data_IF_754363719238
#
_entry.id   IF_754363719238
#
_cell.length_a   1.000
_cell.length_b   1.000
_cell.length_c   1.000
_cell.angle_alpha   90.00
_cell.angle_beta   90.00
_cell.angle_gamma   90.00
#
_symmetry.space_group_name_H-M   'P 1'
#
loop_
_entity.id
_entity.type
_entity.pdbx_description
1 polymer ?
#
# COMPACT_ATOMS: atom_id res chain seq x y z
N UNK A 1 -35.53 -24.97 -1.27
CA UNK A 1 -35.08 -23.35 -0.32
C UNK A 1 -33.53 -23.57 -0.19
N UNK A 2 -32.31 -23.11 -0.40
CA UNK A 2 -30.92 -23.36 -0.28
C UNK A 2 -30.92 -22.18 0.76
N UNK A 3 -30.82 -22.44 1.99
CA UNK A 3 -30.60 -21.61 2.85
C UNK A 3 -29.26 -20.72 2.78
N UNK A 4 -29.10 -19.70 2.78
CA UNK A 4 -28.23 -18.62 2.17
C UNK A 4 -26.92 -18.85 3.56
N UNK A 5 -25.42 -19.33 3.13
CA UNK A 5 -24.93 -19.32 4.21
C UNK A 5 -24.74 -18.18 5.50
N UNK A 6 -24.75 -18.06 6.66
CA UNK A 6 -24.82 -16.96 7.17
C UNK A 6 -23.11 -16.76 7.25
N UNK A 7 -23.08 -15.66 6.46
CA UNK A 7 -21.88 -14.95 6.31
C UNK A 7 -21.25 -14.17 7.85
N UNK A 8 -20.06 -14.70 8.13
CA UNK A 8 -19.69 -14.10 9.41
C UNK A 8 -19.65 -12.60 9.45
N UNK A 9 -20.30 -12.07 10.32
CA UNK A 9 -19.97 -10.37 10.26
C UNK A 9 -18.62 -9.74 9.94
N UNK A 10 -18.33 -8.86 9.26
CA UNK A 10 -16.56 -8.54 9.41
C UNK A 10 -16.37 -8.10 10.40
N UNK A 11 -15.39 -7.88 10.87
CA UNK A 11 -14.05 -8.28 12.36
C UNK A 11 -13.08 -8.00 11.91
N UNK A 12 -12.02 -7.31 12.81
CA UNK A 12 -10.82 -6.94 12.29
C UNK A 12 -10.00 -8.24 11.71
N UNK A 13 -10.41 -9.32 12.41
CA UNK A 13 -9.50 -10.91 11.59
C UNK A 13 -9.59 -11.11 10.57
N UNK A 14 -11.22 -10.64 10.07
CA UNK A 14 -11.47 -11.00 8.54
C UNK A 14 -10.98 -10.30 7.79
N UNK A 15 -10.71 -8.81 8.24
CA UNK A 15 -9.66 -7.71 7.19
C UNK A 15 -8.71 -7.84 7.46
N UNK A 16 -7.73 -8.80 8.35
CA UNK A 16 -6.69 -8.88 8.52
C UNK A 16 -6.22 -9.74 7.75
N UNK A 17 -6.96 -10.76 7.70
CA UNK A 17 -6.74 -12.47 7.07
C UNK A 17 -6.94 -12.02 5.70
N UNK A 18 -7.37 -11.63 4.80
CA UNK A 18 -8.08 -11.01 3.54
C UNK A 18 -6.52 -9.95 3.16
N UNK A 19 -6.13 -8.39 3.82
CA UNK A 19 -4.69 -8.16 3.75
C UNK A 19 -4.10 -8.69 3.62
N UNK A 20 -3.66 -9.76 4.60
CA UNK A 20 -2.61 -11.33 4.38
C UNK A 20 -2.53 -11.51 3.34
N UNK A 21 -3.44 -12.29 2.94
CA UNK A 21 -3.43 -13.09 1.82
C UNK A 21 -3.47 -12.55 0.37
N UNK A 22 -3.85 -11.06 0.03
CA UNK A 22 -4.00 -10.15 -1.16
C UNK A 22 -2.28 -9.78 -0.71
N UNK A 23 -1.75 -9.11 -0.05
CA UNK A 23 -0.14 -8.98 0.05
C UNK A 23 0.20 -10.02 -0.39
N UNK A 24 0.48 -11.14 0.37
CA UNK A 24 1.26 -12.54 -0.32
C UNK A 24 1.38 -12.56 -1.73
N UNK A 25 -0.19 -12.43 -2.56
CA UNK A 25 0.23 -12.45 -3.67
C UNK A 25 1.05 -11.34 -4.42
N UNK A 26 0.74 -10.26 -4.42
CA UNK A 26 1.50 -8.67 -4.40
C UNK A 26 2.77 -8.81 -4.43
N UNK A 27 3.51 -9.50 -3.11
CA UNK A 27 4.75 -9.45 -2.82
C UNK A 27 5.56 -10.43 -3.39
N UNK A 28 4.94 -11.55 -4.08
CA UNK A 28 5.79 -12.34 -5.41
C UNK A 28 5.93 -11.86 -6.41
N UNK A 29 5.26 -10.11 -6.80
CA UNK A 29 5.73 -9.63 -8.21
C UNK A 29 7.01 -8.64 -7.81
N UNK A 30 7.61 -8.39 -6.45
CA UNK A 30 8.66 -7.46 -5.98
C UNK A 30 10.19 -8.49 -6.16
N UNK A 31 10.76 -8.28 -6.90
CA UNK A 31 12.02 -8.77 -7.18
C UNK A 31 13.01 -9.09 -5.79
N UNK A 32 13.96 -9.74 -5.41
CA UNK A 32 14.47 -10.44 -4.66
C UNK A 32 14.99 -9.35 -4.10
N UNK A 33 14.92 -9.37 -2.57
CA UNK A 33 14.99 -8.09 -1.28
C UNK A 33 14.37 -6.73 -1.81
N UNK A 34 13.69 -6.56 -2.61
CA UNK A 34 12.36 -5.43 -2.25
C UNK A 34 11.57 -5.79 -1.92
N UNK A 35 11.02 -4.96 -0.93
CA UNK A 35 9.91 -5.06 0.09
C UNK A 35 8.81 -4.43 -0.36
N UNK A 36 7.12 -4.77 0.11
CA UNK A 36 6.31 -3.93 0.30
C UNK A 36 6.24 -2.54 0.54
N UNK A 37 6.75 -2.29 1.64
CA UNK A 37 7.16 -0.81 2.10
C UNK A 37 7.87 -0.19 1.06
N UNK A 38 8.66 -0.36 0.63
CA UNK A 38 9.36 0.14 -0.45
C UNK A 38 9.14 0.20 -1.85
N UNK A 39 7.81 -0.51 -2.16
CA UNK A 39 6.88 -0.76 -3.67
C UNK A 39 6.14 0.33 -2.87
N UNK A 40 5.30 0.99 -2.19
CA UNK A 40 4.41 1.54 -1.64
C UNK A 40 4.85 3.16 -1.58
N UNK A 41 6.52 3.31 -1.09
CA UNK A 41 6.99 4.19 -1.21
C UNK A 41 7.12 4.59 -2.34
N UNK A 42 7.73 4.04 -3.60
CA UNK A 42 7.85 3.99 -5.28
C UNK A 42 6.83 4.46 -5.57
N UNK A 43 5.53 3.79 -5.14
CA UNK A 43 3.78 4.04 -5.57
C UNK A 43 3.56 5.62 -5.41
N UNK A 44 3.73 6.19 -4.29
CA UNK A 44 3.30 7.39 -3.74
C UNK A 44 4.60 8.10 -4.39
N UNK A 45 5.68 7.78 -4.60
CA UNK A 45 6.63 8.83 -5.16
C UNK A 45 6.32 8.89 -6.89
N UNK A 46 5.43 7.92 -7.62
CA UNK A 46 5.16 7.77 -9.01
C UNK A 46 3.62 8.96 -9.19
N UNK A 47 2.97 8.65 -7.95
CA UNK A 47 1.87 9.11 -7.82
C UNK A 47 1.79 10.95 -8.00
N UNK A 48 3.08 11.13 -7.19
CA UNK A 48 3.34 12.91 -7.07
C UNK A 48 4.66 13.00 -8.27
N UNK A 49 4.04 12.25 -9.73
CA UNK A 49 4.75 12.94 -10.47
C UNK A 49 5.64 12.59 -10.72
N UNK A 50 6.95 11.72 -10.06
CA UNK A 50 8.09 10.82 -9.63
C UNK A 50 9.40 11.79 -9.45
N UNK A 51 8.77 12.78 -9.01
CA UNK A 51 9.58 13.79 -7.47
C UNK A 51 9.09 14.01 -6.47
N UNK A 52 9.31 13.38 -5.14
CA UNK A 52 8.94 14.10 -3.97
C UNK A 52 9.71 14.44 -2.86
N UNK A 53 8.84 15.36 -1.92
CA UNK A 53 9.75 15.80 -0.42
C UNK A 53 9.92 14.55 0.09
N UNK A 54 11.18 14.08 0.62
CA UNK A 54 11.73 12.66 1.36
C UNK A 54 10.25 12.84 2.94
N UNK A 55 10.36 14.26 3.41
CA UNK A 55 9.78 13.93 4.24
C UNK A 55 8.23 13.66 4.06
N UNK A 56 7.41 14.24 3.00
CA UNK A 56 6.29 13.44 2.55
C UNK A 56 5.71 12.16 2.22
N UNK A 57 7.35 11.53 1.86
CA UNK A 57 7.09 10.01 1.58
C UNK A 57 7.56 9.29 3.21
N UNK A 58 8.27 9.70 4.32
CA UNK A 58 7.99 9.76 5.36
C UNK A 58 6.87 9.61 5.97
N UNK A 59 5.97 10.39 5.75
CA UNK A 59 5.07 11.12 6.30
C UNK A 59 3.76 10.03 5.93
N UNK A 60 3.83 9.64 4.45
CA UNK A 60 3.17 8.91 3.99
C UNK A 60 3.33 7.55 4.37
N UNK A 61 3.98 6.93 5.13
CA UNK A 61 4.91 5.51 5.26
C UNK A 61 3.87 5.77 6.76
N UNK A 62 4.63 6.78 7.70
CA UNK A 62 4.24 6.82 8.96
C UNK A 62 2.19 7.06 8.92
N UNK A 63 1.97 7.68 8.03
CA UNK A 63 0.71 7.26 8.00
C UNK A 63 -0.68 6.63 7.50
N UNK A 64 -0.03 5.80 6.68
CA UNK A 64 -0.88 4.96 5.74
C UNK A 64 -0.60 4.00 6.11
N UNK A 65 0.71 3.25 6.32
CA UNK A 65 1.14 1.66 6.85
C UNK A 65 1.28 1.67 8.40
N UNK A 66 1.32 2.76 9.06
CA UNK A 66 1.49 2.91 10.29
C UNK A 66 2.88 2.47 11.10
N UNK A 67 3.67 2.66 9.70
CA UNK A 67 5.20 2.68 9.97
C UNK A 67 5.67 3.33 11.51
N UNK A 68 6.57 3.31 12.10
CA UNK A 68 7.39 3.42 13.15
C UNK A 68 7.91 4.42 12.56
N UNK A 69 8.19 5.87 12.74
CA UNK A 69 9.83 6.92 11.76
C UNK A 69 11.19 6.14 11.75
N UNK A 70 11.80 5.48 12.70
CA UNK A 70 12.75 4.99 11.94
C UNK A 70 13.14 3.91 11.30
N UNK A 71 11.75 3.34 10.83
CA UNK A 71 11.04 2.03 10.15
C UNK A 71 11.49 3.06 8.24
N UNK A 72 9.73 3.97 8.93
CA UNK A 72 9.92 4.27 7.42
C UNK A 72 11.39 5.41 6.77
N UNK A 73 12.39 5.89 7.76
CA UNK A 73 13.50 6.47 7.30
C UNK A 73 14.37 5.60 6.47
N UNK A 74 14.54 4.44 7.18
CA UNK A 74 15.39 3.34 6.47
C UNK A 74 14.90 2.34 5.02
N UNK A 75 13.37 2.49 5.34
CA UNK A 75 12.60 2.48 4.23
C UNK A 75 12.98 3.46 2.94
N UNK A 76 13.29 4.79 3.28
CA UNK A 76 13.94 5.51 2.08
C UNK A 76 15.06 5.32 1.44
N UNK A 77 16.23 5.10 3.28
CA UNK A 77 17.57 4.95 2.69
C UNK A 77 17.73 3.68 1.82
N UNK A 78 17.04 2.51 2.23
CA UNK A 78 17.26 1.61 1.90
C UNK A 78 16.50 2.07 -0.52
N UNK A 79 15.67 2.37 -0.70
CA UNK A 79 15.79 2.93 -1.69
C UNK A 79 16.19 3.85 -2.50
N UNK A 80 17.26 4.90 -1.84
CA UNK A 80 18.66 5.25 -2.17
C UNK A 80 19.55 4.59 -2.41
N UNK A 81 20.24 3.68 -1.85
CA UNK A 81 21.03 2.73 -1.62
C UNK A 81 21.03 1.11 -2.79
N UNK A 82 19.67 1.33 -2.82
CA UNK A 82 19.35 0.30 -3.93
C UNK A 82 19.48 1.22 -5.81
N UNK A 83 19.43 2.21 -5.43
CA UNK A 83 19.13 3.40 -6.70
C UNK A 83 17.91 2.85 -7.80
N UNK A 84 16.54 3.04 -6.38
CA UNK A 84 15.53 2.79 -7.18
C UNK A 84 14.85 4.60 -7.08
N UNK A 85 15.55 5.38 -6.25
CA UNK A 85 15.70 6.64 -6.04
C UNK A 85 16.82 7.57 -6.01
N UNK A 86 16.98 8.87 -6.40
CA UNK A 86 18.21 9.28 -6.67
C UNK A 86 17.52 10.69 -5.39
N UNK A 87 18.78 11.36 -4.65
CA UNK A 87 18.55 12.52 -3.79
C UNK A 87 18.59 13.97 -4.75
N UNK A 88 18.09 14.82 -4.77
CA UNK A 88 17.81 15.95 -6.00
C UNK A 88 17.73 17.42 -4.58
N UNK A 89 18.46 18.06 -4.89
CA UNK A 89 18.83 19.70 -4.30
C UNK A 89 17.02 19.70 -3.48
N UNK A 90 17.27 20.39 -1.82
CA UNK A 90 15.99 20.52 -1.43
C UNK A 90 15.54 19.54 -0.72
N UNK A 91 15.88 18.68 -0.74
CA UNK A 91 15.25 17.21 0.23
C UNK A 91 14.19 16.74 -0.54
N UNK A 92 14.57 16.43 -1.70
CA UNK A 92 13.99 16.03 -2.73
C UNK A 92 13.91 14.57 -3.58
N UNK A 93 13.42 13.58 -3.65
CA UNK A 93 13.72 12.28 -4.21
C UNK A 93 13.34 12.15 -5.35
N UNK A 94 13.28 11.74 -6.61
CA UNK A 94 13.60 11.65 -7.76
C UNK A 94 13.64 9.58 -7.92
N UNK A 95 12.52 9.15 -8.62
CA UNK A 95 12.56 7.98 -9.25
C UNK A 95 13.53 8.32 -10.39
N UNK A 96 14.47 6.64 -10.23
CA UNK A 96 15.70 6.50 -11.33
C UNK A 96 14.66 5.73 -12.09
N UNK A 97 14.99 5.76 -13.36
CA UNK A 97 14.86 5.02 -14.51
C UNK A 97 13.97 3.65 -14.09
N UNK A 98 15.04 2.93 -12.87
CA UNK A 98 15.13 1.83 -12.46
C UNK A 98 13.61 1.55 -11.64
N UNK A 99 13.91 2.26 -10.90
CA UNK A 99 12.65 2.62 -9.34
C UNK A 99 11.29 2.44 -10.10
N UNK A 100 11.05 3.91 -11.29
CA UNK A 100 9.88 3.83 -12.40
C UNK A 100 9.19 2.28 -13.17
N UNK A 101 9.86 1.88 -13.52
CA UNK A 101 10.12 0.31 -14.10
C UNK A 101 9.62 -0.27 -12.82
N UNK A 102 10.41 -0.38 -12.25
CA UNK A 102 9.43 -1.90 -11.10
C UNK A 102 8.59 -1.60 -10.33
N UNK A 103 8.01 -0.11 -10.77
CA UNK A 103 6.69 0.49 -9.76
C UNK A 103 5.70 0.35 -10.75
N UNK A 104 6.03 0.31 -11.99
CA UNK A 104 4.74 0.70 -12.96
C UNK A 104 4.98 -1.32 -13.18
N UNK A 105 5.80 -2.07 -13.16
CA UNK A 105 5.73 -3.25 -13.58
C UNK A 105 4.51 -4.37 -11.94
N UNK A 106 5.26 -3.41 -11.20
CA UNK A 106 4.46 -3.76 -9.86
C UNK A 106 2.73 -3.59 -9.75
N UNK A 107 2.46 -2.38 -10.12
CA UNK A 107 1.33 -1.64 -10.29
C UNK A 107 0.78 -2.65 -11.06
N UNK A 108 0.72 -3.41 -12.19
CA UNK A 108 0.19 -3.77 -13.21
C UNK A 108 -0.24 -5.35 -13.14
N UNK A 109 0.95 -5.73 -12.10
CA UNK A 109 0.67 -7.06 -11.89
C UNK A 109 -0.18 -7.08 -10.29
N UNK A 110 -0.37 -5.96 -9.81
CA UNK A 110 -1.07 -6.00 -8.73
C UNK A 110 -2.71 -5.99 -9.25
N UNK A 111 -2.78 -4.77 -10.36
CA UNK A 111 -4.29 -4.50 -10.68
C UNK A 111 -4.50 -6.17 -11.35
N UNK A 112 -4.17 -6.79 -12.20
CA UNK A 112 -4.20 -8.07 -12.63
C UNK A 112 -4.50 -8.87 -11.15
N UNK A 113 -3.71 -8.97 -10.25
CA UNK A 113 -4.39 -9.58 -8.90
C UNK A 113 -5.89 -9.10 -8.60
N UNK A 114 -6.00 -8.03 -8.66
CA UNK A 114 -7.11 -7.24 -8.02
C UNK A 114 -8.13 -7.65 -8.66
N UNK A 115 -8.03 -7.54 -10.36
CA UNK A 115 -9.41 -8.34 -11.24
C UNK A 115 -9.93 -9.48 -10.92
N UNK A 116 -9.03 -10.26 -10.64
CA UNK A 116 -8.48 -11.72 -10.28
C UNK A 116 -9.84 -12.43 -8.89
N UNK A 117 -9.20 -11.04 -7.85
CA UNK A 117 -9.81 -11.33 -6.58
C UNK A 117 -11.29 -10.56 -6.54
N UNK A 118 -11.60 -9.63 -7.31
CA UNK A 118 -12.99 -8.90 -6.64
C UNK A 118 -13.85 -8.83 -7.82
N UNK A 119 -12.96 -9.47 -9.79
CA UNK A 119 -13.85 -9.09 -10.67
C UNK A 119 -15.55 -9.87 -10.89
N UNK A 120 -15.36 -10.68 -10.14
CA UNK A 120 -16.91 -11.29 -9.86
C UNK A 120 -17.97 -11.45 -8.32
N UNK A 121 -17.14 -10.49 -7.75
CA UNK A 121 -18.07 -9.93 -6.38
C UNK A 121 -19.00 -9.02 -7.37
N UNK A 122 -20.33 -8.97 -6.37
CA UNK A 122 -21.37 -8.15 -6.64
C UNK A 122 -20.71 -6.55 -6.14
N UNK A 123 -20.89 -5.85 -7.01
CA UNK A 123 -20.66 -4.35 -7.50
C UNK A 123 -21.45 -3.46 -5.67
N UNK A 124 -22.73 -4.51 -5.23
CA UNK A 124 -23.30 -3.41 -3.68
C UNK A 124 -22.03 -4.30 -2.65
N UNK A 125 -21.17 -5.28 -2.67
CA UNK A 125 -21.38 -6.05 -1.51
C UNK A 125 -19.62 -5.28 -1.66
N UNK A 126 -18.94 -4.96 -2.72
CA UNK A 126 -17.88 -3.86 -2.71
C UNK A 126 -17.92 -2.66 -2.01
N UNK A 127 -18.68 -2.02 -2.98
CA UNK A 127 -19.27 -0.84 -1.81
C UNK A 127 -20.03 -0.73 -0.67
N UNK A 128 -20.15 -1.92 -0.26
CA UNK A 128 -20.99 -1.39 1.39
C UNK A 128 -19.49 -2.15 2.23
N UNK A 129 -18.63 -2.80 1.83
CA UNK A 129 -17.42 -3.22 2.23
C UNK A 129 -16.58 -2.23 2.38
N UNK A 130 -16.13 -1.18 0.85
CA UNK A 130 -15.62 0.08 0.74
C UNK A 130 -16.09 0.77 2.14
N UNK A 131 -17.58 1.32 2.40
CA UNK A 131 -17.64 2.20 3.47
C UNK A 131 -17.55 1.64 4.63
N UNK A 132 -17.83 0.45 5.15
CA UNK A 132 -17.54 0.44 6.32
C UNK A 132 -15.56 0.79 6.47
N UNK A 133 -14.89 0.02 5.48
CA UNK A 133 -13.58 -0.12 5.78
C UNK A 133 -12.87 1.28 5.67
N UNK A 134 -13.85 2.21 5.21
CA UNK A 134 -13.02 3.85 5.27
C UNK A 134 -13.27 4.24 6.68
N UNK A 135 -14.84 4.16 7.38
CA UNK A 135 -15.21 4.55 8.60
C UNK A 135 -14.34 3.85 9.47
N UNK A 136 -13.84 2.49 9.41
CA UNK A 136 -13.21 1.78 10.34
C UNK A 136 -11.93 2.46 10.21
N UNK A 137 -11.32 3.15 8.98
CA UNK A 137 -9.96 3.23 9.37
C UNK A 137 -9.79 5.02 9.23
N UNK A 138 -10.91 6.03 9.39
CA UNK A 138 -11.07 6.87 9.94
C UNK A 138 -11.10 6.91 11.47
N UNK A 139 -11.87 6.42 11.77
CA UNK A 139 -12.38 6.39 13.29
C UNK A 139 -11.21 5.62 14.19
N UNK A 140 -10.17 5.00 13.40
CA UNK A 140 -9.26 4.11 13.88
C UNK A 140 -8.14 5.65 14.14
N UNK A 141 -7.35 6.38 13.19
CA UNK A 141 -6.66 7.40 12.87
C UNK A 141 -6.88 8.28 13.64
N UNK A 142 -8.30 8.47 14.09
CA UNK A 142 -8.95 9.69 15.04
C UNK A 142 -8.82 9.07 16.51
N UNK A 143 -8.82 7.95 16.73
CA UNK A 143 -8.17 7.43 18.06
C UNK A 143 -6.57 7.42 18.13
N UNK A 144 -6.16 7.08 16.95
CA UNK A 144 -4.02 7.56 17.38
C UNK A 144 -3.68 8.94 17.32
N UNK A 145 -4.56 9.91 17.18
CA UNK A 145 -4.51 11.34 16.78
C UNK A 145 -4.76 12.30 18.59
N UNK A 146 -5.79 11.21 19.21
CA UNK A 146 -6.25 11.73 20.47
C UNK A 146 -4.76 11.11 21.39
N UNK A 147 -4.28 10.00 20.99
CA UNK A 147 -3.32 9.39 22.12
C UNK A 147 -2.16 10.11 21.93
#
# INVERSE_FOLDING_TARGET
MTAAPTARPVDGQVIGMAHYAARALAERLLPQGATFHQALALNAAEAAGGTVERRALIERLTGAVKLGVPAAEATVAELTSAGLVEERPGDLLALTPAGDALVQSYKAGVADIAARLYGDLPAEDLAAAGRVLTEVTARADAMLAAG
#
